data_IF_825833307739
#
_entry.id   IF_825833307739
#
_cell.length_a   1.000
_cell.length_b   1.000
_cell.length_c   1.000
_cell.angle_alpha   90.00
_cell.angle_beta   90.00
_cell.angle_gamma   90.00
#
_symmetry.space_group_name_H-M   'P 1'
#
loop_
_entity.id
_entity.type
_entity.pdbx_description
1 polymer ?
#
# COMPACT_ATOMS: atom_id res chain seq x y z
N UNK A 1 -24.91 -46.33 -13.87
CA UNK A 1 -24.12 -44.63 -13.86
C UNK A 1 -24.78 -43.53 -13.25
N UNK A 2 -23.88 -43.36 -12.61
CA UNK A 2 -23.86 -42.81 -11.07
C UNK A 2 -23.90 -40.89 -11.70
N UNK A 3 -24.99 -40.04 -11.60
CA UNK A 3 -24.84 -38.81 -12.01
C UNK A 3 -23.91 -38.08 -11.11
N UNK A 4 -22.92 -36.95 -12.03
CA UNK A 4 -21.77 -36.01 -11.65
C UNK A 4 -22.85 -35.24 -10.52
N UNK A 5 -22.19 -34.97 -9.82
CA UNK A 5 -22.49 -33.88 -8.54
C UNK A 5 -22.56 -32.60 -9.19
N UNK A 6 -23.70 -32.04 -8.86
CA UNK A 6 -23.52 -30.31 -9.83
C UNK A 6 -22.47 -29.92 -8.72
N UNK A 7 -21.43 -29.25 -9.63
CA UNK A 7 -20.56 -28.35 -8.87
C UNK A 7 -21.46 -27.25 -8.23
N UNK A 8 -20.90 -26.92 -6.92
CA UNK A 8 -21.50 -25.87 -6.32
C UNK A 8 -21.33 -24.26 -6.74
N UNK A 9 -22.26 -23.84 -6.84
CA UNK A 9 -21.06 -21.77 -7.54
C UNK A 9 -20.30 -21.73 -6.49
N UNK A 10 -19.91 -21.84 -4.93
CA UNK A 10 -18.91 -21.88 -4.32
C UNK A 10 -17.93 -22.54 -4.77
N UNK A 11 -17.78 -23.70 -5.08
CA UNK A 11 -16.43 -24.48 -5.89
C UNK A 11 -15.82 -24.09 -6.84
N UNK A 12 -17.32 -23.53 -8.06
CA UNK A 12 -16.81 -22.95 -9.03
C UNK A 12 -16.18 -21.28 -9.03
N UNK A 13 -16.44 -20.57 -8.21
CA UNK A 13 -15.60 -19.41 -7.30
C UNK A 13 -14.20 -19.73 -6.99
N UNK A 14 -14.07 -20.99 -6.22
CA UNK A 14 -12.43 -21.14 -5.70
C UNK A 14 -11.94 -21.31 -7.03
N UNK A 15 -12.32 -22.18 -8.11
CA UNK A 15 -11.65 -22.28 -8.93
C UNK A 15 -10.73 -21.74 -9.82
N UNK A 16 -12.01 -20.46 -10.10
CA UNK A 16 -11.81 -19.09 -11.07
C UNK A 16 -10.54 -18.00 -10.10
N UNK A 17 -10.62 -17.99 -8.99
CA UNK A 17 -9.89 -17.44 -7.80
C UNK A 17 -8.25 -18.25 -8.46
N UNK A 18 -8.60 -19.57 -7.94
CA UNK A 18 -7.24 -20.11 -8.28
C UNK A 18 -6.24 -19.85 -9.41
N UNK A 19 -7.18 -20.02 -10.87
CA UNK A 19 -6.93 -19.86 -12.08
C UNK A 19 -6.12 -18.25 -12.10
N UNK A 20 -7.36 -17.12 -11.56
CA UNK A 20 -6.86 -15.78 -11.55
C UNK A 20 -5.41 -15.55 -10.52
N UNK A 21 -4.53 -16.41 -9.36
CA UNK A 21 -3.91 -16.46 -8.51
C UNK A 21 -2.39 -16.82 -9.81
N UNK A 22 -2.65 -18.16 -10.53
CA UNK A 22 -1.92 -18.82 -11.24
C UNK A 22 -1.58 -17.99 -11.98
N UNK A 23 -2.28 -17.29 -12.66
CA UNK A 23 -1.94 -16.28 -14.05
C UNK A 23 -0.77 -15.68 -13.66
N UNK A 24 -1.51 -14.80 -12.51
CA UNK A 24 -1.11 -13.42 -12.36
C UNK A 24 0.59 -13.89 -11.59
N UNK A 25 0.23 -14.72 -10.64
CA UNK A 25 1.79 -14.33 -10.00
C UNK A 25 2.86 -15.89 -9.85
N UNK A 26 2.09 -16.39 -11.08
CA UNK A 26 2.44 -17.97 -11.02
C UNK A 26 2.34 -18.96 -9.71
N UNK A 27 1.48 -19.11 -9.00
CA UNK A 27 0.97 -19.64 -7.59
C UNK A 27 0.09 -20.26 -7.66
N UNK A 28 -0.22 -21.43 -6.74
CA UNK A 28 -0.80 -22.42 -7.03
C UNK A 28 -1.75 -22.88 -5.63
N UNK A 29 -2.54 -23.37 -5.44
CA UNK A 29 -3.36 -23.59 -3.78
C UNK A 29 -2.52 -23.74 -2.87
N UNK A 30 -1.04 -24.59 -3.02
CA UNK A 30 -0.14 -24.38 -2.20
C UNK A 30 -0.20 -23.07 -0.79
N UNK A 31 -0.22 -22.13 -1.90
CA UNK A 31 0.16 -20.68 -1.27
C UNK A 31 -0.96 -20.23 -1.27
N UNK A 32 -1.87 -20.11 -1.88
CA UNK A 32 -3.42 -19.79 -0.80
C UNK A 32 -3.99 -20.33 0.43
N UNK A 33 -3.16 -21.62 0.05
CA UNK A 33 -3.30 -21.97 1.90
C UNK A 33 -2.56 -21.70 2.87
N UNK A 34 -1.59 -21.25 2.51
CA UNK A 34 -0.55 -20.60 3.18
C UNK A 34 -0.91 -18.97 3.51
N UNK A 35 -1.22 -17.93 2.73
CA UNK A 35 -1.58 -16.91 2.62
C UNK A 35 -3.24 -16.92 2.66
N UNK A 36 -4.23 -16.83 3.13
CA UNK A 36 -5.83 -16.68 3.51
C UNK A 36 -6.00 -15.68 3.01
N UNK A 37 -5.36 -14.45 2.94
CA UNK A 37 -5.35 -13.27 2.46
C UNK A 37 -6.00 -12.81 1.26
N UNK A 38 -5.33 -13.93 -0.29
CA UNK A 38 -5.97 -14.31 -1.28
C UNK A 38 -7.67 -14.12 -0.89
N UNK A 39 -8.10 -14.82 -0.59
CA UNK A 39 -9.71 -14.68 -0.53
C UNK A 39 -10.20 -13.02 -0.45
N UNK A 40 -9.36 -12.45 0.23
CA UNK A 40 -9.71 -10.82 0.77
C UNK A 40 -9.34 -9.71 -1.10
N UNK A 41 -8.22 -10.21 -1.23
CA UNK A 41 -7.72 -9.73 -2.43
C UNK A 41 -9.02 -10.31 -3.96
N UNK A 42 -9.30 -11.35 -3.84
CA UNK A 42 -10.59 -11.94 -4.62
C UNK A 42 -11.25 -11.17 -4.43
N UNK A 43 -12.17 -11.21 -2.99
CA UNK A 43 -13.39 -10.14 -2.97
C UNK A 43 -13.04 -8.75 -3.28
N UNK A 44 -11.70 -8.30 -2.54
CA UNK A 44 -12.16 -6.45 -3.25
C UNK A 44 -11.97 -6.42 -5.11
N UNK A 45 -11.35 -7.53 -5.67
CA UNK A 45 -11.44 -7.60 -7.01
C UNK A 45 -12.80 -7.45 -7.48
N UNK A 46 -13.25 -8.49 -6.79
CA UNK A 46 -15.18 -8.55 -7.54
C UNK A 46 -15.72 -7.22 -6.81
N UNK A 47 -15.54 -6.60 -6.30
CA UNK A 47 -16.38 -5.60 -5.96
C UNK A 47 -15.91 -4.41 -6.68
N UNK A 48 -14.42 -4.63 -7.07
CA UNK A 48 -14.13 -3.50 -8.37
C UNK A 48 -14.92 -3.89 -9.89
N UNK A 49 -15.20 -5.15 -9.52
CA UNK A 49 -15.86 -5.77 -11.21
C UNK A 49 -17.68 -5.56 -11.33
N UNK A 50 -17.86 -4.93 -10.21
CA UNK A 50 -19.48 -4.42 -9.95
C UNK A 50 -19.73 -3.31 -10.96
N UNK A 51 -18.14 -2.44 -11.37
CA UNK A 51 -18.55 -1.47 -12.42
C UNK A 51 -18.27 -2.03 -14.04
N UNK A 52 -18.12 -3.26 -14.13
CA UNK A 52 -18.33 -3.43 -15.16
C UNK A 52 -19.67 -4.15 -15.62
N UNK A 53 -20.24 -4.52 -14.60
CA UNK A 53 -21.83 -4.90 -14.84
C UNK A 53 -23.09 -4.30 -15.57
N UNK A 54 -22.59 -2.37 -15.83
CA UNK A 54 -23.33 -1.48 -16.23
C UNK A 54 -23.50 -2.03 -17.76
N UNK A 55 -24.06 -1.05 -18.09
CA UNK A 55 -24.79 -1.35 -19.91
C UNK A 55 -23.57 -1.01 -20.69
N UNK A 56 -23.10 -0.25 -20.49
CA UNK A 56 -21.66 0.58 -21.39
C UNK A 56 -20.56 -0.63 -21.39
N UNK A 57 -20.81 -1.60 -20.35
CA UNK A 57 -19.59 -2.95 -20.67
C UNK A 57 -20.47 -3.65 -21.31
N UNK A 58 -21.53 -3.35 -22.15
CA UNK A 58 -22.34 -5.63 -22.58
C UNK A 58 -21.10 -5.33 -23.36
N UNK A 59 -20.84 -5.10 -24.42
CA UNK A 59 -19.34 -5.22 -25.35
C UNK A 59 -19.02 -6.26 -24.81
N UNK A 60 -18.02 -6.54 -23.41
CA UNK A 60 -17.17 -7.26 -23.19
C UNK A 60 -17.59 -8.75 -23.05
N UNK A 61 -19.13 -9.04 -22.86
CA UNK A 61 -19.77 -10.17 -22.80
C UNK A 61 -20.19 -10.87 -24.20
N UNK A 62 -20.50 -9.73 -24.75
CA UNK A 62 -20.90 -10.22 -26.09
C UNK A 62 -19.00 -10.68 -27.04
N UNK A 63 -17.77 -9.90 -26.73
CA UNK A 63 -16.81 -10.53 -27.16
C UNK A 63 -16.60 -11.76 -26.25
N UNK A 64 -16.77 -11.80 -25.23
CA UNK A 64 -16.64 -13.37 -24.17
C UNK A 64 -17.52 -14.33 -24.87
N UNK A 65 -18.42 -14.26 -25.72
CA UNK A 65 -19.68 -15.04 -26.24
C UNK A 65 -20.55 -15.77 -25.19
N UNK A 66 -20.72 -14.50 -24.10
CA UNK A 66 -21.54 -14.60 -22.60
C UNK A 66 -22.69 -13.63 -22.47
N UNK A 67 -23.57 -14.44 -22.34
CA UNK A 67 -24.77 -13.82 -21.27
C UNK A 67 -24.21 -12.66 -20.50
N UNK A 68 -24.54 -11.38 -20.20
CA UNK A 68 -24.23 -10.44 -19.45
C UNK A 68 -24.60 -10.97 -17.87
N UNK A 69 -23.74 -11.48 -16.94
CA UNK A 69 -23.78 -11.63 -15.72
C UNK A 69 -24.88 -10.59 -14.54
N UNK A 70 -25.24 -11.43 -13.86
CA UNK A 70 -25.89 -10.48 -12.71
C UNK A 70 -25.27 -10.35 -11.55
N UNK A 71 -24.39 -10.78 -11.29
CA UNK A 71 -23.23 -11.13 -10.31
C UNK A 71 -21.98 -10.85 -10.72
N UNK A 72 -20.89 -10.20 -10.00
CA UNK A 72 -19.86 -9.15 -10.09
C UNK A 72 -18.46 -10.22 -9.96
N UNK A 73 -18.38 -12.07 -9.70
CA UNK A 73 -17.94 -12.82 -9.31
C UNK A 73 -17.37 -13.34 -11.00
N UNK A 74 -18.62 -13.10 -11.65
CA UNK A 74 -18.39 -13.15 -13.00
C UNK A 74 -17.53 -12.35 -14.06
N UNK A 75 -16.99 -11.09 -13.34
CA UNK A 75 -15.57 -10.35 -13.94
C UNK A 75 -14.60 -11.43 -14.05
N UNK A 76 -14.20 -12.14 -13.05
CA UNK A 76 -12.77 -12.48 -13.39
C UNK A 76 -12.54 -13.32 -14.95
N UNK A 77 -13.93 -13.78 -15.91
CA UNK A 77 -13.77 -14.02 -17.08
C UNK A 77 -13.19 -12.86 -18.18
N UNK A 78 -13.75 -11.95 -17.60
CA UNK A 78 -13.06 -10.69 -18.64
C UNK A 78 -11.90 -10.28 -18.13
N UNK A 79 -11.56 -10.79 -16.58
CA UNK A 79 -10.19 -10.35 -16.04
C UNK A 79 -9.06 -11.42 -16.50
N UNK A 80 -9.35 -12.61 -16.51
CA UNK A 80 -8.66 -13.77 -17.19
C UNK A 80 -8.15 -13.71 -18.85
N UNK A 81 -9.46 -13.42 -19.46
CA UNK A 81 -9.50 -12.94 -20.85
C UNK A 81 -8.22 -11.95 -20.91
N UNK A 82 -8.25 -10.66 -20.22
CA UNK A 82 -6.94 -9.73 -20.98
C UNK A 82 -5.70 -10.33 -20.31
N UNK A 83 -5.80 -10.74 -19.13
CA UNK A 83 -4.03 -11.18 -18.66
C UNK A 83 -3.80 -12.36 -19.65
N UNK A 84 -4.75 -13.09 -19.99
CA UNK A 84 -4.23 -14.06 -21.05
C UNK A 84 -3.98 -13.41 -22.07
N UNK A 85 -4.57 -12.48 -22.75
CA UNK A 85 -4.01 -11.78 -23.87
C UNK A 85 -2.68 -11.10 -23.56
N UNK A 86 -2.87 -10.39 -22.33
CA UNK A 86 -1.27 -9.83 -22.03
C UNK A 86 -0.46 -11.07 -21.98
N UNK A 87 -0.41 -11.89 -21.52
CA UNK A 87 0.51 -12.89 -21.44
C UNK A 87 1.30 -13.28 -22.78
N UNK A 88 -0.17 -13.58 -23.95
CA UNK A 88 0.22 -14.04 -25.17
C UNK A 88 1.38 -12.70 -25.81
N UNK A 89 0.77 -11.88 -25.76
CA UNK A 89 1.42 -10.59 -26.28
C UNK A 89 2.98 -9.88 -25.30
N UNK A 90 3.36 -11.03 -24.15
CA UNK A 90 4.27 -10.41 -23.58
C UNK A 90 5.74 -10.19 -24.03
N UNK A 91 6.22 -11.16 -25.35
CA UNK A 91 7.13 -10.72 -25.97
C UNK A 91 7.26 -9.44 -27.01
N UNK A 92 6.32 -8.97 -26.63
CA UNK A 92 6.70 -7.50 -27.65
C UNK A 92 6.47 -6.45 -26.91
N UNK A 93 7.59 -6.08 -26.69
CA UNK A 93 7.87 -4.27 -26.00
C UNK A 93 7.23 -2.96 -26.46
N UNK A 94 6.04 -3.46 -27.40
CA UNK A 94 4.88 -2.39 -28.01
C UNK A 94 3.67 -2.67 -27.54
N UNK A 95 3.80 -3.49 -27.03
CA UNK A 95 2.33 -4.03 -26.45
C UNK A 95 1.52 -2.88 -26.17
N UNK A 96 -0.04 -2.38 -26.66
CA UNK A 96 -0.60 -1.52 -26.29
C UNK A 96 -1.80 -1.80 -25.97
N UNK A 97 -2.90 -1.39 -25.35
CA UNK A 97 -4.50 -1.71 -25.48
C UNK A 97 -5.02 -1.93 -26.37
N UNK A 98 -4.28 -1.28 -27.76
CA UNK A 98 -5.18 -1.51 -29.14
C UNK A 98 -4.98 -3.04 -29.48
N UNK A 99 -4.08 -3.33 -29.57
CA UNK A 99 -3.07 -4.76 -29.46
C UNK A 99 -3.55 -6.01 -28.69
N UNK A 100 -3.97 -5.21 -27.48
CA UNK A 100 -4.83 -6.18 -26.47
C UNK A 100 -6.20 -6.43 -27.27
N UNK A 101 -6.91 -5.39 -27.31
CA UNK A 101 -8.24 -5.18 -28.10
C UNK A 101 -8.21 -6.44 -29.15
N UNK A 102 -7.49 -6.11 -30.32
CA UNK A 102 -7.29 -6.85 -31.29
C UNK A 102 -6.96 -8.39 -30.99
N UNK A 103 -6.06 -8.88 -30.19
CA UNK A 103 -6.00 -10.33 -29.82
C UNK A 103 -7.45 -10.57 -29.06
N UNK A 104 -8.32 -9.93 -28.33
CA UNK A 104 -9.73 -10.40 -27.79
C UNK A 104 -10.60 -10.35 -28.67
N UNK A 105 -10.74 -9.92 -29.49
CA UNK A 105 -12.02 -9.87 -30.80
C UNK A 105 -10.90 -11.20 -32.04
N UNK A 106 -9.93 -11.62 -31.73
CA UNK A 106 -9.71 -12.63 -32.59
C UNK A 106 -10.32 -13.76 -32.92
N UNK A 107 -11.25 -13.92 -34.02
CA UNK A 107 -12.32 -15.12 -34.05
C UNK A 107 -13.72 -14.52 -33.72
N UNK A 108 -14.10 -13.05 -33.69
CA UNK A 108 -15.68 -13.06 -33.43
C UNK A 108 -15.82 -12.26 -35.32
N UNK A 109 -16.88 -12.79 -35.83
CA UNK A 109 -17.33 -12.31 -36.89
C UNK A 109 -17.95 -11.07 -37.17
N UNK A 110 -18.20 -10.56 -36.43
CA UNK A 110 -18.72 -9.16 -35.61
C UNK A 110 -17.85 -8.09 -35.99
N UNK A 111 -18.68 -6.70 -37.09
CA UNK A 111 -17.83 -5.47 -36.61
C UNK A 111 -18.28 -4.91 -35.72
N UNK A 112 -17.27 -4.17 -34.63
CA UNK A 112 -18.06 -3.54 -33.40
C UNK A 112 -17.89 -2.19 -33.62
N UNK A 113 -18.78 -1.26 -33.32
CA UNK A 113 -18.96 -0.31 -33.36
C UNK A 113 -17.60 0.82 -32.53
N UNK A 114 -17.27 2.34 -33.11
CA UNK A 114 -16.30 2.75 -32.67
C UNK A 114 -16.45 3.01 -30.93
N UNK A 115 -17.92 2.91 -30.74
CA UNK A 115 -18.54 3.64 -29.35
C UNK A 115 -17.97 2.11 -28.06
N UNK A 116 -18.60 0.89 -28.64
CA UNK A 116 -17.96 -0.07 -28.06
C UNK A 116 -16.11 -0.92 -27.95
N UNK A 117 -15.83 -0.44 -28.74
CA UNK A 117 -14.65 -0.36 -28.82
C UNK A 117 -13.66 0.63 -27.87
N UNK A 118 -14.42 1.70 -27.98
CA UNK A 118 -14.03 2.48 -26.39
C UNK A 118 -13.89 1.74 -24.89
N UNK A 119 -15.05 1.51 -24.84
CA UNK A 119 -15.42 0.90 -23.44
C UNK A 119 -15.06 -0.40 -23.57
N UNK A 120 -14.91 -1.30 -24.54
CA UNK A 120 -13.48 -1.97 -23.95
C UNK A 120 -12.00 -1.81 -23.65
N UNK A 121 -11.90 -0.56 -24.63
CA UNK A 121 -10.31 -0.26 -24.33
C UNK A 121 -10.44 0.74 -22.27
N UNK A 122 -11.37 0.73 -22.13
CA UNK A 122 -11.90 1.41 -20.58
C UNK A 122 -11.75 0.41 -19.88
N UNK A 123 -12.36 -1.00 -20.37
CA UNK A 123 -12.28 -2.40 -19.50
C UNK A 123 -10.75 -2.92 -19.25
N UNK A 124 -10.22 -2.71 -20.75
CA UNK A 124 -8.74 -3.48 -20.34
C UNK A 124 -8.00 -2.44 -19.33
N UNK A 125 -8.15 -1.26 -19.72
CA UNK A 125 -7.21 -0.30 -19.01
C UNK A 125 -7.37 -0.39 -17.46
N UNK A 126 -9.05 -0.53 -16.96
CA UNK A 126 -9.52 -0.96 -15.65
C UNK A 126 -8.49 -2.66 -15.66
N UNK A 127 -8.40 -3.08 -16.21
CA UNK A 127 -8.06 -4.83 -15.51
C UNK A 127 -6.14 -4.48 -15.48
N UNK A 128 -5.58 -3.69 -16.00
CA UNK A 128 -4.40 -3.61 -15.73
C UNK A 128 -4.32 -2.51 -14.81
N UNK A 129 -4.98 -1.45 -14.09
CA UNK A 129 -5.15 -1.15 -13.37
C UNK A 129 -5.37 -2.03 -11.83
N UNK A 130 -5.94 -2.91 -11.72
CA UNK A 130 -6.59 -3.43 -10.89
C UNK A 130 -5.73 -4.90 -10.40
N UNK A 131 -5.28 -5.47 -11.53
CA UNK A 131 -4.13 -6.36 -11.59
C UNK A 131 -2.92 -6.06 -11.00
N UNK A 132 -2.34 -4.34 -11.28
CA UNK A 132 -1.41 -4.07 -10.75
C UNK A 132 -1.35 -3.20 -9.67
N UNK A 133 -2.74 -3.29 -8.82
CA UNK A 133 -3.08 -2.65 -7.72
C UNK A 133 -2.65 -1.40 -7.64
N UNK A 134 -2.24 -0.57 -8.60
CA UNK A 134 -1.25 0.51 -8.77
C UNK A 134 -2.27 1.87 -8.31
N UNK A 135 -3.40 1.84 -9.36
CA UNK A 135 -4.22 2.90 -9.15
C UNK A 135 -5.73 2.87 -9.16
N UNK A 136 -6.84 3.28 -8.79
CA UNK A 136 -8.10 2.73 -9.04
C UNK A 136 -8.70 3.72 -9.64
N UNK A 137 -8.93 3.00 -11.15
CA UNK A 137 -9.32 3.26 -12.35
C UNK A 137 -10.79 4.13 -12.16
N UNK A 138 -11.32 5.48 -13.07
CA UNK A 138 -12.80 5.85 -12.84
C UNK A 138 -13.05 5.31 -14.00
N UNK A 139 -14.08 4.23 -14.39
CA UNK A 139 -15.06 4.11 -15.09
C UNK A 139 -16.35 4.63 -15.12
N UNK A 140 -16.19 6.14 -14.38
CA UNK A 140 -17.72 6.70 -14.93
C UNK A 140 -17.63 7.59 -15.96
N UNK A 141 -18.32 7.05 -16.81
CA UNK A 141 -18.89 7.63 -17.82
C UNK A 141 -18.97 9.36 -17.85
N UNK A 142 -18.01 10.40 -17.85
CA UNK A 142 -18.47 11.54 -17.42
C UNK A 142 -19.81 12.41 -17.91
N UNK A 143 -20.92 12.73 -17.06
CA UNK A 143 -22.04 13.09 -18.21
C UNK A 143 -21.55 14.58 -18.98
N UNK A 144 -21.34 13.79 -20.40
CA UNK A 144 -20.91 14.94 -21.30
C UNK A 144 -22.17 15.83 -21.08
N UNK A 145 -21.44 16.95 -20.86
CA UNK A 145 -21.76 18.44 -21.22
C UNK A 145 -22.39 18.42 -22.73
N UNK A 146 -24.27 17.51 -22.41
CA UNK A 146 -25.04 17.79 -23.70
C UNK A 146 -24.93 19.33 -24.55
N UNK A 147 -24.24 19.84 -24.31
CA UNK A 147 -24.07 21.08 -25.16
C UNK A 147 -22.90 20.92 -26.27
N UNK A 148 -22.12 20.05 -26.68
CA UNK A 148 -21.38 19.97 -27.97
C UNK A 148 -21.54 18.73 -28.39
N UNK A 149 -22.36 18.81 -29.45
CA UNK A 149 -22.69 17.94 -30.36
C UNK A 149 -21.73 17.35 -31.48
N UNK A 150 -20.39 16.74 -30.94
CA UNK A 150 -19.62 16.17 -31.90
C UNK A 150 -18.21 15.45 -31.50
N UNK A 151 -18.31 14.29 -31.41
CA UNK A 151 -17.59 13.44 -30.19
C UNK A 151 -17.23 13.57 -29.26
N UNK A 152 -17.70 12.41 -28.34
CA UNK A 152 -17.76 11.98 -26.97
C UNK A 152 -16.53 11.15 -27.02
N UNK A 153 -15.59 11.81 -26.73
CA UNK A 153 -13.93 11.38 -26.45
C UNK A 153 -13.88 11.23 -25.19
N UNK A 154 -13.56 9.61 -24.78
CA UNK A 154 -13.70 9.48 -23.64
C UNK A 154 -12.09 9.46 -22.78
N UNK A 155 -11.97 9.85 -21.77
CA UNK A 155 -10.91 9.45 -20.72
C UNK A 155 -10.39 8.59 -19.86
N UNK A 156 -8.99 8.60 -20.20
CA UNK A 156 -8.32 7.69 -18.89
C UNK A 156 -8.26 8.76 -17.79
N UNK A 157 -9.22 8.08 -16.63
CA UNK A 157 -8.77 8.91 -15.06
C UNK A 157 -8.46 7.85 -14.32
N UNK A 158 -7.82 8.14 -12.92
CA UNK A 158 -7.80 7.44 -11.75
C UNK A 158 -8.38 8.37 -10.64
N UNK A 159 -9.10 7.57 -9.60
CA UNK A 159 -9.82 7.91 -8.77
C UNK A 159 -9.46 9.47 -7.59
N UNK A 160 -8.02 9.16 -7.67
CA UNK A 160 -7.04 9.48 -6.21
C UNK A 160 -6.00 10.47 -7.28
N UNK A 161 -5.85 11.36 -6.84
CA UNK A 161 -4.86 12.33 -8.47
C UNK A 161 -5.03 13.78 -8.35
N UNK A 162 -6.32 13.92 -8.48
CA UNK A 162 -7.08 15.37 -8.50
C UNK A 162 -7.71 16.09 -7.54
N UNK A 163 -7.02 17.75 -7.27
CA UNK A 163 -8.15 18.75 -6.64
C UNK A 163 -9.32 18.63 -7.29
N UNK A 164 -10.65 18.69 -6.92
CA UNK A 164 -12.01 18.89 -7.65
C UNK A 164 -11.50 20.30 -8.39
N UNK A 165 -11.64 20.00 -9.78
CA UNK A 165 -11.28 21.48 -11.04
C UNK A 165 -10.15 20.96 -11.49
N UNK A 166 -8.92 19.72 -11.60
CA UNK A 166 -7.96 19.86 -12.67
C UNK A 166 -8.25 18.03 -12.63
N UNK A 167 -8.66 17.33 -13.16
CA UNK A 167 -8.84 16.33 -13.73
C UNK A 167 -8.01 16.05 -14.51
N UNK A 168 -6.30 15.20 -14.50
CA UNK A 168 -5.71 15.31 -15.46
C UNK A 168 -6.11 14.36 -16.85
N UNK A 169 -6.99 15.09 -17.72
CA UNK A 169 -7.75 14.12 -18.74
C UNK A 169 -6.97 13.67 -19.41
N UNK A 170 -6.79 11.92 -19.91
CA UNK A 170 -5.68 11.69 -21.22
C UNK A 170 -6.60 11.29 -21.94
N UNK A 171 -7.03 11.40 -23.34
CA UNK A 171 -7.76 11.20 -24.55
C UNK A 171 -7.58 9.41 -24.57
N UNK A 172 -8.62 8.38 -24.81
CA UNK A 172 -8.06 7.01 -24.35
C UNK A 172 -7.56 6.97 -26.08
N UNK A 173 -8.77 7.40 -27.50
CA UNK A 173 -8.31 7.12 -28.77
C UNK A 173 -6.93 6.97 -29.08
N UNK A 174 -6.14 8.08 -28.99
CA UNK A 174 -4.55 8.38 -28.73
C UNK A 174 -3.70 7.74 -28.19
N UNK A 175 -4.20 7.63 -27.06
CA UNK A 175 -3.35 6.55 -25.77
C UNK A 175 -3.79 5.28 -26.01
N UNK A 176 -4.47 4.93 -26.30
CA UNK A 176 -4.79 3.46 -26.61
C UNK A 176 -3.78 2.65 -27.35
N UNK A 177 -3.13 3.28 -28.08
CA UNK A 177 -2.07 3.02 -29.06
C UNK A 177 -1.05 2.82 -28.60
N UNK A 178 -0.46 3.86 -27.75
CA UNK A 178 0.86 3.74 -27.84
C UNK A 178 0.95 2.94 -26.71
N UNK A 179 2.69 2.17 -26.67
CA UNK A 179 3.04 1.15 -25.73
C UNK A 179 2.76 1.45 -24.71
N UNK A 180 1.78 0.55 -23.52
CA UNK A 180 1.55 0.68 -22.12
C UNK A 180 2.59 1.37 -21.68
N UNK A 181 3.85 1.03 -21.11
CA UNK A 181 4.63 1.63 -20.33
C UNK A 181 4.93 3.93 -20.87
N UNK A 182 4.29 4.40 -22.20
CA UNK A 182 4.51 5.54 -22.54
C UNK A 182 2.29 5.70 -21.56
N UNK A 183 1.80 5.11 -22.08
CA UNK A 183 0.36 5.59 -21.41
C UNK A 183 0.77 6.12 -20.31
N UNK A 184 1.20 4.87 -19.19
CA UNK A 184 1.33 5.18 -17.75
C UNK A 184 2.38 6.05 -17.20
N UNK A 185 3.40 6.35 -18.08
CA UNK A 185 4.24 7.44 -18.17
C UNK A 185 3.02 8.94 -18.27
N UNK A 186 2.29 8.78 -19.16
CA UNK A 186 1.36 10.19 -19.55
C UNK A 186 0.56 10.36 -18.15
N UNK A 187 0.12 8.94 -17.67
CA UNK A 187 -0.97 9.34 -16.35
C UNK A 187 -0.14 9.57 -15.34
N UNK A 188 1.09 9.41 -15.17
CA UNK A 188 2.22 9.38 -14.04
C UNK A 188 1.93 11.15 -13.86
N UNK A 189 2.16 11.72 -15.19
CA UNK A 189 2.13 13.36 -15.03
C UNK A 189 1.04 14.36 -15.02
N UNK A 190 0.07 13.24 -15.07
CA UNK A 190 -1.40 13.99 -14.49
C UNK A 190 -1.58 13.75 -13.15
N UNK A 191 -0.38 12.58 -11.99
CA UNK A 191 -1.17 12.42 -10.56
C UNK A 191 -0.17 13.73 -10.25
N UNK A 192 1.35 13.55 -10.32
CA UNK A 192 2.50 14.27 -9.87
C UNK A 192 1.86 16.21 -10.25
N UNK A 193 0.87 16.49 -9.58
CA UNK A 193 1.40 17.92 -9.53
C UNK A 193 2.06 18.41 -8.04
N UNK A 194 2.40 17.25 -7.00
CA UNK A 194 3.28 17.60 -5.70
C UNK A 194 4.73 17.45 -6.25
N UNK A 195 5.60 18.57 -6.87
CA UNK A 195 6.52 19.05 -6.40
C UNK A 195 6.75 19.05 -5.35
N UNK A 196 8.07 17.64 -4.87
CA UNK A 196 8.26 17.44 -3.50
C UNK A 196 9.37 18.44 -3.29
N UNK A 197 9.25 19.56 -3.26
CA UNK A 197 9.97 21.00 -2.94
C UNK A 197 10.87 20.45 -1.76
N UNK A 198 11.83 20.31 -1.61
CA UNK A 198 12.90 19.13 -0.32
C UNK A 198 13.33 17.93 -0.69
N UNK A 199 14.07 17.88 -1.46
CA UNK A 199 15.24 16.87 -1.34
C UNK A 199 15.67 17.46 -0.21
N UNK A 200 15.63 17.22 1.52
CA UNK A 200 16.49 17.37 2.24
C UNK A 200 17.40 17.09 1.67
N UNK A 201 18.98 17.43 2.51
CA UNK A 201 19.86 16.75 2.09
C UNK A 201 20.53 15.48 3.37
N UNK A 202 19.38 15.05 4.01
CA UNK A 202 19.37 13.75 4.80
C UNK A 202 18.88 12.76 4.55
N UNK A 203 19.28 11.56 3.66
CA UNK A 203 18.70 10.03 3.37
C UNK A 203 18.26 9.27 4.99
N UNK A 204 18.28 10.12 6.06
CA UNK A 204 18.17 9.35 6.98
C UNK A 204 16.77 9.45 7.68
N UNK A 205 16.53 8.04 7.65
CA UNK A 205 14.93 8.05 8.03
C UNK A 205 15.21 7.28 9.68
N UNK A 206 14.90 8.09 10.90
CA UNK A 206 14.49 7.74 12.27
C UNK A 206 13.63 6.80 12.73
N UNK A 207 13.23 5.59 12.93
CA UNK A 207 11.80 5.33 13.16
C UNK A 207 11.43 5.67 14.51
N UNK A 208 12.10 6.60 15.54
CA UNK A 208 11.34 7.00 16.52
C UNK A 208 10.35 8.16 16.01
N UNK A 209 11.04 8.57 15.23
CA UNK A 209 9.97 10.13 14.17
C UNK A 209 8.81 9.43 13.42
N UNK A 210 9.21 8.69 12.39
CA UNK A 210 7.91 8.36 11.83
C UNK A 210 7.23 6.64 12.24
N UNK A 211 7.48 6.19 13.27
CA UNK A 211 6.52 4.79 14.00
C UNK A 211 4.97 5.83 14.55
N UNK A 212 3.97 4.98 14.32
CA UNK A 212 2.88 5.20 13.88
C UNK A 212 2.71 5.52 15.80
N UNK A 213 3.25 5.46 16.69
CA UNK A 213 3.02 6.34 17.96
C UNK A 213 3.27 7.69 18.00
N UNK A 214 4.67 7.80 17.40
CA UNK A 214 5.31 9.53 17.37
C UNK A 214 4.18 9.81 16.53
N UNK A 215 4.11 9.30 15.15
CA UNK A 215 2.87 10.16 14.26
C UNK A 215 1.53 10.79 15.10
N UNK A 216 0.58 9.77 15.73
CA UNK A 216 -0.26 9.72 16.09
C UNK A 216 -0.72 10.69 17.53
N UNK A 217 0.56 10.77 18.22
CA UNK A 217 0.48 11.55 19.51
C UNK A 217 1.11 12.76 19.26
N UNK A 218 2.39 12.95 18.69
CA UNK A 218 2.72 14.15 18.09
C UNK A 218 2.74 14.73 17.10
N UNK A 219 2.98 14.63 16.11
CA UNK A 219 2.41 14.55 14.58
C UNK A 219 0.79 14.61 14.52
N UNK A 220 -0.39 14.14 15.57
CA UNK A 220 -1.52 14.29 14.90
C UNK A 220 -2.00 13.85 14.11
N UNK A 221 -1.01 13.07 13.51
CA UNK A 221 -1.36 12.28 12.20
C UNK A 221 -2.02 11.05 12.19
N UNK A 222 -3.49 11.09 11.56
CA UNK A 222 -4.22 9.65 11.14
C UNK A 222 -3.41 8.86 10.61
N UNK A 223 -4.05 7.34 10.49
CA UNK A 223 -3.60 6.56 9.19
C UNK A 223 -4.96 6.08 8.53
N UNK A 224 -5.19 6.54 7.24
CA UNK A 224 -6.30 5.67 6.61
C UNK A 224 -5.69 4.44 5.77
N UNK A 225 -6.51 3.50 5.98
CA UNK A 225 -6.54 2.37 5.21
C UNK A 225 -6.59 2.67 3.47
N UNK A 226 -6.08 2.04 2.66
CA UNK A 226 -5.96 2.42 0.98
C UNK A 226 -5.99 1.17 0.30
N UNK A 227 -6.49 0.98 -0.89
CA UNK A 227 -6.39 -0.50 -1.67
C UNK A 227 -5.42 -0.11 -2.76
N UNK A 228 -5.05 0.67 -3.45
CA UNK A 228 -4.24 1.14 -3.77
C UNK A 228 -2.71 1.60 -3.55
N UNK A 229 -1.56 1.38 -4.29
CA UNK A 229 -0.21 1.24 -3.83
C UNK A 229 0.37 2.79 -4.36
N UNK A 230 -0.30 3.09 -4.96
CA UNK A 230 0.17 4.55 -5.31
C UNK A 230 -0.21 5.66 -4.76
N UNK A 231 -1.58 5.35 -3.39
CA UNK A 231 -1.72 6.06 -2.39
C UNK A 231 -0.88 5.59 -1.44
N UNK A 232 -0.13 4.60 -1.57
CA UNK A 232 1.28 4.39 -0.19
C UNK A 232 2.26 5.07 0.54
N UNK A 233 1.41 5.58 1.79
CA UNK A 233 2.40 6.33 2.09
C UNK A 233 2.28 7.90 1.68
N UNK A 234 0.73 8.22 1.05
CA UNK A 234 0.48 9.59 0.73
C UNK A 234 -0.06 10.49 1.34
N UNK A 235 1.25 11.33 2.28
CA UNK A 235 0.66 11.97 3.13
C UNK A 235 -0.22 13.72 2.95
N UNK A 236 -1.35 14.19 3.35
CA UNK A 236 -1.86 14.90 3.62
C UNK A 236 -1.40 15.89 4.37
N UNK A 237 -1.17 16.95 4.22
CA UNK A 237 -0.70 18.34 5.75
C UNK A 237 -2.02 18.83 6.05
N UNK A 238 -2.92 18.78 5.52
CA UNK A 238 -3.91 19.64 5.57
C UNK A 238 -5.32 18.96 6.56
N UNK A 239 -5.53 17.23 5.84
CA UNK A 239 -6.16 16.50 6.57
C UNK A 239 -5.59 15.65 8.24
N UNK A 240 -4.32 16.05 7.80
CA UNK A 240 -3.06 14.93 8.67
C UNK A 240 -3.48 13.45 8.55
N UNK A 241 -3.37 13.32 7.37
CA UNK A 241 -4.01 11.53 7.06
C UNK A 241 -2.85 11.19 6.03
N UNK A 242 -2.38 9.87 6.61
CA UNK A 242 -1.53 9.19 5.85
C UNK A 242 -1.86 7.92 5.51
N UNK A 243 -2.12 7.69 4.22
CA UNK A 243 -2.38 6.74 3.46
C UNK A 243 -1.91 5.10 3.58
N UNK A 244 -1.90 4.33 3.91
CA UNK A 244 -1.26 3.29 4.02
C UNK A 244 -2.01 1.88 3.00
N UNK A 245 -1.29 1.19 2.44
CA UNK A 245 -2.11 0.16 2.09
C UNK A 245 -2.24 -0.73 2.46
N UNK A 246 -3.46 -1.90 2.50
CA UNK A 246 -4.04 -2.57 3.38
C UNK A 246 -4.37 -3.87 2.49
N UNK A 247 -3.54 -4.25 1.31
CA UNK A 247 -3.55 -6.04 1.37
C UNK A 247 -2.36 -6.47 0.78
N UNK A 248 -1.37 -6.44 2.36
CA UNK A 248 -0.39 -7.24 1.88
C UNK A 248 -0.15 -8.66 1.34
N UNK A 249 -1.12 -8.92 1.89
CA UNK A 249 -0.83 -10.45 1.04
C UNK A 249 -0.65 -10.40 -0.49
N UNK A 250 -1.17 -9.07 -1.22
CA UNK A 250 -0.55 -9.05 -2.73
C UNK A 250 0.71 -9.05 -2.88
N UNK A 251 1.22 -8.16 -1.89
CA UNK A 251 3.26 -7.72 -1.91
C UNK A 251 3.55 -8.75 -1.63
N UNK A 252 3.05 -9.43 -0.84
CA UNK A 252 3.94 -11.06 -0.39
C UNK A 252 3.69 -11.92 -1.66
N UNK A 253 2.49 -12.23 -2.72
CA UNK A 253 1.99 -12.71 -3.49
C UNK A 253 3.20 -12.59 -4.43
N UNK A 254 3.45 -10.98 -5.05
CA UNK A 254 4.21 -10.13 -5.91
C UNK A 254 5.53 -10.80 -5.78
N UNK A 255 6.05 -10.13 -4.19
CA UNK A 255 7.61 -11.22 -3.78
C UNK A 255 7.78 -12.80 -4.18
N UNK A 256 6.77 -13.68 -3.49
CA UNK A 256 6.38 -15.09 -4.09
C UNK A 256 6.55 -15.70 -5.53
N UNK A 257 6.66 -14.50 -6.53
CA UNK A 257 5.53 -14.94 -7.52
C UNK A 257 6.91 -15.61 -8.82
N UNK A 258 6.44 -16.71 -9.24
CA UNK A 258 7.12 -17.63 -10.11
C UNK A 258 7.46 -16.99 -11.47
N UNK A 259 5.88 -16.34 -11.80
CA UNK A 259 5.37 -15.84 -12.81
C UNK A 259 5.45 -14.25 -13.07
N UNK A 260 6.13 -13.76 -14.18
CA UNK A 260 6.41 -12.14 -14.17
C UNK A 260 4.97 -11.74 -15.46
N UNK A 261 4.40 -10.97 -15.31
CA UNK A 261 3.62 -10.29 -16.27
C UNK A 261 4.41 -9.07 -16.52
N UNK A 262 5.52 -8.94 -18.00
CA UNK A 262 6.53 -7.52 -18.04
C UNK A 262 5.26 -6.93 -18.18
N UNK A 263 3.93 -6.54 -18.77
CA UNK A 263 3.28 -5.78 -18.81
C UNK A 263 3.10 -4.37 -17.55
N UNK A 264 2.37 -5.58 -16.74
CA UNK A 264 2.03 -5.25 -15.34
C UNK A 264 3.28 -4.62 -14.51
N UNK A 265 4.65 -5.39 -14.43
CA UNK A 265 5.61 -4.64 -13.69
C UNK A 265 6.11 -3.45 -14.41
N UNK A 266 5.93 -3.08 -15.77
CA UNK A 266 6.34 -1.64 -16.46
C UNK A 266 5.28 -0.42 -15.93
N UNK A 267 3.72 -1.12 -16.04
CA UNK A 267 2.74 -0.25 -14.97
C UNK A 267 3.21 0.08 -13.66
N UNK A 268 3.58 -0.86 -13.36
CA UNK A 268 4.12 -0.24 -11.85
C UNK A 268 5.35 0.42 -11.75
N UNK A 269 6.69 -0.01 -12.44
CA UNK A 269 7.39 0.97 -12.63
C UNK A 269 7.66 2.26 -13.50
N UNK A 270 6.34 2.45 -13.85
CA UNK A 270 5.85 4.39 -14.53
C UNK A 270 5.48 4.73 -13.38
N UNK A 271 4.38 4.16 -12.82
CA UNK A 271 3.13 5.08 -11.91
C UNK A 271 4.66 5.43 -10.81
N UNK A 272 5.04 4.33 -10.40
CA UNK A 272 5.95 4.43 -8.95
C UNK A 272 7.75 4.07 -9.33
N UNK A 273 8.38 4.56 -9.67
CA UNK A 273 9.35 4.58 -10.24
C UNK A 273 10.47 4.75 -9.11
N UNK A 274 11.47 3.86 -8.71
CA UNK A 274 12.86 3.98 -8.09
C UNK A 274 13.68 5.30 -8.27
N UNK A 275 13.46 5.92 -8.99
CA UNK A 275 14.61 6.79 -10.54
C UNK A 275 14.95 8.09 -9.38
N UNK A 276 14.38 7.96 -8.34
CA UNK A 276 14.41 9.53 -7.23
C UNK A 276 16.19 9.53 -6.98
N UNK A 277 17.15 8.29 -7.30
CA UNK A 277 18.32 8.01 -6.84
C UNK A 277 19.07 7.88 -8.18
N UNK A 278 19.55 8.07 -8.92
CA UNK A 278 19.69 7.88 -10.35
C UNK A 278 20.74 6.82 -10.40
N UNK A 279 21.76 6.35 -9.25
CA UNK A 279 22.71 5.59 -8.90
C UNK A 279 22.25 4.24 -7.88
N UNK A 280 20.52 4.04 -8.04
CA UNK A 280 20.10 2.78 -7.18
C UNK A 280 20.48 1.50 -7.95
N UNK A 281 20.73 0.45 -7.01
CA UNK A 281 21.20 -1.22 -7.39
C UNK A 281 19.74 -1.59 -7.47
N UNK A 282 18.84 -1.13 -7.04
CA UNK A 282 17.36 -1.66 -6.94
C UNK A 282 16.76 -2.14 -8.46
N UNK A 283 17.09 -2.47 -9.26
CA UNK A 283 16.85 -3.02 -10.35
C UNK A 283 15.94 -4.27 -10.18
N UNK A 284 15.47 -4.77 -8.91
CA UNK A 284 14.69 -5.68 -8.26
C UNK A 284 13.03 -5.46 -8.62
N UNK A 285 11.95 -6.10 -9.04
CA UNK A 285 10.95 -6.05 -9.40
C UNK A 285 10.32 -6.08 -8.30
N UNK A 286 10.46 -7.08 -7.39
CA UNK A 286 10.05 -6.88 -6.28
C UNK A 286 10.31 -5.65 -5.12
N UNK A 287 10.90 -5.55 -5.13
CA UNK A 287 11.65 -3.63 -4.61
C UNK A 287 10.83 -2.98 -3.79
N UNK A 288 9.84 -3.03 -4.81
CA UNK A 288 8.23 -2.07 -4.43
C UNK A 288 7.52 -2.80 -3.29
N UNK A 289 7.09 -3.86 -3.42
CA UNK A 289 6.24 -4.72 -2.60
C UNK A 289 7.36 -5.03 -1.56
N UNK A 290 8.82 -4.94 -1.31
CA UNK A 290 9.37 -5.00 0.01
C UNK A 290 9.58 -3.91 0.83
N UNK A 291 9.21 -2.69 0.19
CA UNK A 291 9.21 -2.06 0.81
C UNK A 291 7.88 -1.29 1.62
N UNK A 292 7.01 -1.66 0.58
CA UNK A 292 5.18 -1.78 1.26
C UNK A 292 5.67 -2.85 2.54
N UNK A 293 6.25 -3.74 2.45
CA UNK A 293 5.84 -4.32 4.01
C UNK A 293 6.68 -4.02 4.78
N UNK A 294 8.21 -3.35 4.19
CA UNK A 294 8.98 -2.96 5.24
C UNK A 294 8.50 -2.02 6.11
N UNK A 295 7.74 -0.99 5.32
CA UNK A 295 6.94 0.44 5.93
C UNK A 295 6.07 -0.33 6.86
N UNK A 296 5.21 -1.62 7.20
CA UNK A 296 4.36 -1.67 8.12
C UNK A 296 5.51 -2.00 9.37
N UNK A 297 6.44 -2.59 9.06
CA UNK A 297 7.44 -2.64 10.20
C UNK A 297 7.31 -1.51 10.88
N UNK A 298 8.46 -0.68 9.95
CA UNK A 298 8.57 0.68 10.40
C UNK A 298 7.52 1.53 11.47
N UNK A 299 6.30 1.63 10.77
CA UNK A 299 5.26 2.19 11.65
C UNK A 299 4.99 1.53 12.35
N UNK A 300 4.73 0.39 12.51
CA UNK A 300 3.56 -0.58 13.59
C UNK A 300 4.22 -1.54 14.00
N UNK A 301 5.48 -2.39 13.53
CA UNK A 301 5.54 -3.38 13.75
C UNK A 301 6.78 -3.35 14.96
N UNK A 302 7.71 -2.00 14.97
CA UNK A 302 9.04 -2.55 15.85
C UNK A 302 8.84 -1.96 17.45
N UNK A 303 8.02 -0.04 17.57
CA UNK A 303 7.38 0.03 18.81
C UNK A 303 5.94 -1.01 19.21
N UNK A 304 6.08 -1.40 20.76
CA UNK A 304 4.99 -1.80 21.31
C UNK A 304 3.89 -1.04 21.21
N UNK A 305 3.95 0.19 21.53
CA UNK A 305 2.75 1.32 21.56
C UNK A 305 2.40 1.86 20.17
N UNK A 306 3.20 1.14 19.06
CA UNK A 306 2.52 1.29 17.99
C UNK A 306 2.33 0.37 17.10
N UNK A 307 2.58 -0.93 17.89
CA UNK A 307 1.48 -2.22 17.69
C UNK A 307 -0.06 -2.05 18.15
N UNK A 308 -0.32 -1.52 19.54
CA UNK A 308 -1.15 -1.61 20.13
C UNK A 308 -2.29 -0.45 19.41
N UNK A 309 -1.51 0.93 18.99
CA UNK A 309 -2.33 1.11 17.76
C UNK A 309 -2.98 1.20 16.53
N UNK A 310 -1.88 0.11 15.89
CA UNK A 310 -2.63 -0.44 14.76
C UNK A 310 -3.28 -1.40 14.88
N UNK A 311 -3.87 -2.10 16.63
CA UNK A 311 -4.47 -3.24 16.97
C UNK A 311 -5.99 -2.74 16.74
N UNK A 312 -6.14 -1.29 17.61
CA UNK A 312 -7.12 -0.24 17.56
C UNK A 312 -7.93 -0.12 16.39
N UNK A 313 -6.44 0.26 15.57
CA UNK A 313 -6.79 0.91 14.39
C UNK A 313 -7.41 -0.58 13.14
N UNK A 314 -7.11 -1.46 13.37
CA UNK A 314 -7.68 -2.82 12.43
C UNK A 314 -9.06 -3.30 13.25
N UNK A 315 -8.77 -3.08 14.05
CA UNK A 315 -10.18 -3.76 14.86
C UNK A 315 -11.53 -3.04 14.86
N UNK A 316 -11.09 -1.24 14.31
CA UNK A 316 -12.38 -0.59 14.10
C UNK A 316 -12.40 -0.62 12.26
N UNK A 317 -11.23 -1.22 11.58
CA UNK A 317 -11.54 -1.40 10.50
C UNK A 317 -12.36 -2.78 9.90
N UNK A 318 -11.96 -3.38 10.44
CA UNK A 318 -12.51 -4.87 10.72
C UNK A 318 -14.58 -4.73 11.01
N UNK A 319 -14.80 -3.86 12.21
CA UNK A 319 -16.16 -3.69 12.36
C UNK A 319 -16.79 -2.94 11.84
N UNK A 320 -15.76 -2.13 10.32
CA UNK A 320 -16.50 -1.41 9.25
C UNK A 320 -16.83 -1.84 7.72
N UNK A 321 -15.41 -2.49 7.58
CA UNK A 321 -15.72 -3.75 6.23
C UNK A 321 -15.57 -4.75 6.20
N UNK A 322 -15.88 -5.34 7.82
CA UNK A 322 -16.01 -7.10 8.09
C UNK A 322 -15.36 -7.71 7.87
N UNK A 323 -14.07 -7.52 6.74
CA UNK A 323 -12.98 -8.37 6.69
C UNK A 323 -11.77 -7.45 6.31
N UNK A 324 -10.43 -8.16 6.80
CA UNK A 324 -9.26 -7.72 7.01
C UNK A 324 -8.29 -9.07 6.28
N UNK A 325 -7.31 -8.67 5.42
CA UNK A 325 -5.99 -9.23 4.99
C UNK A 325 -5.60 -9.89 6.76
N UNK A 326 -5.48 -10.91 6.87
CA UNK A 326 -4.35 -11.81 8.22
C UNK A 326 -3.06 -11.22 8.24
N UNK A 327 -2.85 -11.40 7.02
CA UNK A 327 -1.24 -10.49 6.88
C UNK A 327 -1.18 -9.34 7.77
N UNK A 328 -2.01 -8.47 7.19
CA UNK A 328 -1.99 -7.33 7.56
C UNK A 328 -1.55 -7.38 9.07
N UNK A 329 -2.63 -8.06 9.58
CA UNK A 329 -2.61 -7.89 11.37
C UNK A 329 -1.84 -8.76 11.71
N UNK A 330 -0.60 -9.93 11.12
CA UNK A 330 0.36 -9.95 11.32
C UNK A 330 1.80 -9.76 11.48
N UNK A 331 1.74 -8.70 10.11
CA UNK A 331 2.79 -7.73 10.05
C UNK A 331 2.78 -6.93 11.20
N UNK A 332 1.66 -6.10 10.81
CA UNK A 332 1.74 -4.99 12.21
C UNK A 332 1.78 -4.80 13.09
N UNK A 333 1.78 -6.37 13.87
CA UNK A 333 1.40 -6.45 15.32
C UNK A 333 2.86 -8.18 15.95
N UNK A 334 3.22 -8.01 14.97
CA UNK A 334 4.05 -9.37 15.38
C UNK A 334 5.39 -8.39 15.94
N UNK A 335 5.92 -8.95 17.13
CA UNK A 335 7.57 -8.43 18.06
C UNK A 335 8.77 -9.35 17.06
N UNK A 336 9.27 -8.81 16.63
CA UNK A 336 10.58 -9.32 16.20
C UNK A 336 11.70 -9.21 17.61
N UNK A 337 11.67 -8.63 18.42
CA UNK A 337 12.44 -8.12 19.80
C UNK A 337 11.99 -9.20 20.91
N UNK A 338 12.02 -10.37 20.67
CA UNK A 338 12.02 -11.52 21.63
C UNK A 338 13.07 -11.55 22.57
N UNK A 339 13.62 -11.92 23.51
CA UNK A 339 14.68 -12.30 24.04
C UNK A 339 15.42 -13.13 23.31
N UNK A 340 16.64 -13.34 23.01
CA UNK A 340 17.37 -14.69 22.73
C UNK A 340 16.59 -15.95 23.70
N UNK A 341 16.12 -15.93 24.67
CA UNK A 341 15.61 -16.76 25.35
C UNK A 341 14.67 -17.22 25.35
N UNK A 342 13.28 -16.36 24.64
CA UNK A 342 12.20 -16.71 24.01
C UNK A 342 12.17 -16.35 22.71
N UNK A 343 13.21 -16.72 22.00
CA UNK A 343 13.22 -16.77 20.67
C UNK A 343 13.18 -18.28 20.13
N UNK A 344 13.18 -18.98 21.08
CA UNK A 344 13.59 -20.89 21.46
C UNK A 344 11.76 -21.45 21.19
N UNK A 345 10.75 -20.64 21.79
CA UNK A 345 9.48 -20.94 22.09
C UNK A 345 9.15 -20.31 21.17
N UNK A 346 9.02 -19.08 20.26
CA UNK A 346 8.13 -18.90 19.40
C UNK A 346 8.77 -18.47 18.09
N UNK A 347 7.78 -19.12 16.99
CA UNK A 347 7.99 -19.16 15.81
C UNK A 347 7.65 -18.00 15.41
N UNK A 348 8.86 -16.71 14.88
CA UNK A 348 8.49 -15.87 13.95
C UNK A 348 7.39 -16.25 12.70
N UNK A 349 5.83 -15.38 12.98
CA UNK A 349 5.43 -15.69 12.35
C UNK A 349 5.28 -15.11 10.58
N UNK A 350 6.26 -14.08 10.30
CA UNK A 350 6.43 -13.17 9.14
C UNK A 350 7.73 -14.19 8.65
N UNK A 351 7.70 -14.47 7.51
CA UNK A 351 8.92 -14.90 6.57
C UNK A 351 9.76 -14.10 6.08
N UNK A 352 10.99 -14.20 6.60
CA UNK A 352 12.21 -13.54 6.04
C UNK A 352 12.35 -12.97 5.06
N UNK A 353 12.11 -14.13 3.89
CA UNK A 353 12.04 -13.75 2.44
C UNK A 353 11.19 -13.15 2.22
N UNK A 354 10.73 -11.91 2.60
CA UNK A 354 9.72 -11.00 2.37
C UNK A 354 10.08 -9.88 2.55
N UNK A 355 11.16 -9.56 2.66
CA UNK A 355 12.75 -8.90 3.23
C UNK A 355 13.60 -8.56 2.50
N UNK A 356 14.37 -7.54 2.36
CA UNK A 356 15.47 -6.81 1.76
C UNK A 356 16.35 -7.52 2.68
N UNK A 357 17.60 -7.94 2.18
CA UNK A 357 18.76 -8.61 2.74
C UNK A 357 19.15 -8.03 3.31
N UNK A 358 19.07 -6.63 3.69
CA UNK A 358 19.96 -5.54 4.55
C UNK A 358 19.25 -5.14 5.50
N UNK A 359 17.53 -5.97 5.76
CA UNK A 359 17.06 -6.10 7.01
C UNK A 359 17.50 -7.64 7.57
N UNK A 360 18.15 -8.55 7.05
CA UNK A 360 18.27 -10.18 7.45
C UNK A 360 19.57 -10.18 8.28
N UNK A 361 19.78 -10.72 9.35
CA UNK A 361 20.97 -11.08 10.17
C UNK A 361 21.66 -12.33 9.58
N UNK A 362 23.14 -12.60 9.79
CA UNK A 362 23.52 -13.89 9.82
C UNK A 362 22.87 -15.03 10.01
N UNK A 363 21.65 -15.18 10.57
CA UNK A 363 20.85 -16.27 11.49
C UNK A 363 19.46 -16.09 10.54
N UNK A 364 19.47 -15.89 9.44
CA UNK A 364 18.45 -15.71 8.73
C UNK A 364 17.23 -15.22 9.56
N UNK A 365 17.19 -14.07 9.91
CA UNK A 365 16.43 -13.73 11.29
C UNK A 365 16.19 -11.86 10.56
N UNK A 366 15.02 -11.33 10.70
CA UNK A 366 14.88 -9.91 10.61
C UNK A 366 14.85 -9.25 11.90
N UNK A 367 15.83 -7.91 11.22
CA UNK A 367 16.90 -6.83 11.80
C UNK A 367 16.04 -5.68 11.57
N UNK A 368 15.73 -5.41 12.99
CA UNK A 368 14.88 -3.72 13.16
C UNK A 368 16.05 -2.44 13.33
N UNK A 369 16.20 -2.00 12.75
CA UNK A 369 17.02 -0.41 13.28
C UNK A 369 16.16 0.72 13.41
N UNK A 370 16.89 1.43 13.99
CA UNK A 370 16.58 2.53 14.85
C UNK A 370 16.83 3.65 14.01
N UNK A 371 17.32 3.28 12.60
CA UNK A 371 18.00 4.47 11.26
C UNK A 371 17.89 3.16 10.15
N UNK A 372 16.74 3.84 9.27
CA UNK A 372 17.12 3.35 7.79
C UNK A 372 17.50 4.40 6.78
N UNK A 373 17.80 3.90 5.35
CA UNK A 373 18.49 4.64 3.97
C UNK A 373 16.94 4.75 3.57
N UNK A 374 16.32 6.17 3.73
CA UNK A 374 15.59 6.61 2.84
C UNK A 374 15.78 5.99 0.97
N UNK A 375 17.01 5.81 0.93
CA UNK A 375 17.52 5.80 -0.87
C UNK A 375 17.94 4.22 -0.91
N UNK A 376 18.40 3.77 0.11
CA UNK A 376 18.84 2.26 -0.04
C UNK A 376 17.30 1.04 0.27
N UNK A 377 16.96 1.70 1.43
CA UNK A 377 15.72 0.74 2.10
C UNK A 377 14.63 0.92 1.50
N UNK A 378 14.31 2.25 1.15
CA UNK A 378 12.66 3.00 0.63
C UNK A 378 13.20 3.86 -0.77
N UNK A 379 14.26 2.68 -1.60
CA UNK A 379 13.55 3.61 -3.09
C UNK A 379 12.74 4.24 -3.81
N UNK A 380 11.44 3.41 -3.74
CA UNK A 380 10.47 4.18 -4.00
C UNK A 380 9.79 5.50 -3.28
N UNK A 381 9.76 4.91 -2.05
CA UNK A 381 9.00 5.84 -0.78
C UNK A 381 9.48 6.25 0.05
N UNK A 382 10.33 6.34 -0.05
CA UNK A 382 11.79 7.14 0.77
C UNK A 382 11.40 9.03 1.06
N UNK A 383 10.82 9.37 -0.02
CA UNK A 383 10.72 11.13 0.08
C UNK A 383 9.50 11.12 0.82
N UNK A 384 8.57 10.30 0.18
CA UNK A 384 7.00 10.20 1.17
C UNK A 384 7.14 9.93 2.73
N UNK A 385 8.41 9.66 3.50
CA UNK A 385 8.81 9.06 4.90
C UNK A 385 9.06 10.15 4.86
N UNK A 386 10.46 10.33 4.52
CA UNK A 386 10.99 11.58 4.43
C UNK A 386 10.34 13.22 4.81
N UNK A 387 9.25 13.16 4.13
CA UNK A 387 8.10 14.58 4.07
C UNK A 387 7.36 14.04 5.53
N UNK A 388 7.03 13.21 5.96
CA UNK A 388 6.55 12.76 6.92
C UNK A 388 7.42 13.20 8.41
N UNK A 389 8.35 12.46 7.93
CA UNK A 389 9.44 12.96 9.05
C UNK A 389 9.15 14.48 9.40
N UNK A 390 9.81 14.73 8.48
CA UNK A 390 10.00 16.59 8.54
C UNK A 390 8.75 17.21 8.89
N UNK A 391 7.66 16.79 8.63
CA UNK A 391 6.19 17.14 8.95
C UNK A 391 6.25 16.77 10.56
N UNK A 392 6.30 15.43 10.87
CA UNK A 392 6.47 15.07 12.67
C UNK A 392 7.96 15.84 13.59
N UNK A 393 8.75 15.86 12.47
CA UNK A 393 10.19 16.70 13.46
C UNK A 393 9.46 18.32 13.44
N UNK A 394 8.69 18.82 13.21
CA UNK A 394 8.58 20.20 12.83
C UNK A 394 7.30 20.35 14.47
N UNK A 395 6.53 19.42 14.63
CA UNK A 395 5.98 19.47 15.38
C UNK A 395 6.58 19.46 17.05
N UNK A 396 6.09 20.48 17.48
CA UNK A 396 6.58 20.62 19.30
C UNK A 396 6.41 19.65 19.68
N UNK A 397 6.08 18.93 20.95
CA UNK A 397 5.57 18.47 22.12
C UNK A 397 5.10 19.20 23.24
N UNK A 398 4.05 19.48 22.86
CA UNK A 398 3.07 20.49 24.10
C UNK A 398 2.91 19.88 25.25
N UNK A 399 3.07 18.62 25.83
CA UNK A 399 3.12 18.24 27.11
C UNK A 399 4.21 17.58 27.30
N UNK A 400 4.74 18.00 28.89
CA UNK A 400 5.53 16.99 29.92
C UNK A 400 5.41 16.10 29.71
N UNK A 401 4.66 15.09 29.69
CA UNK A 401 4.46 13.85 29.26
C UNK A 401 5.03 13.14 27.86
N UNK A 402 4.53 14.53 26.77
CA UNK A 402 4.97 13.78 25.92
C UNK A 402 7.07 14.11 25.59
N UNK A 403 7.52 14.85 26.46
CA UNK A 403 8.91 15.44 26.35
C UNK A 403 9.64 14.03 27.19
N UNK A 404 8.36 13.64 28.13
CA UNK A 404 9.42 12.35 28.77
C UNK A 404 9.74 11.10 28.13
N UNK A 405 8.80 11.02 27.09
CA UNK A 405 8.51 9.89 25.91
C UNK A 405 9.24 10.56 24.45
N UNK A 406 9.77 11.39 24.35
CA UNK A 406 10.07 11.81 22.84
C UNK A 406 11.30 11.45 22.75
N UNK A 407 11.75 10.42 21.90
CA UNK A 407 13.03 9.88 22.31
C UNK A 407 13.81 10.38 20.55
N UNK A 408 13.07 11.77 20.25
CA UNK A 408 13.40 11.97 18.70
C UNK A 408 14.40 13.11 18.96
N UNK A 409 14.37 13.40 19.85
CA UNK A 409 16.02 14.62 20.35
C UNK A 409 16.64 13.60 21.61
N UNK A 410 17.57 12.98 21.44
CA UNK A 410 18.68 11.95 22.67
C UNK A 410 18.78 13.55 23.29
N UNK A 411 19.14 14.49 23.26
CA UNK A 411 20.00 15.87 23.82
C UNK A 411 19.15 16.14 24.66
N UNK A 412 17.79 16.56 24.38
CA UNK A 412 16.80 16.87 25.31
C UNK A 412 16.09 16.13 26.02
N UNK A 413 16.34 14.60 25.64
CA UNK A 413 15.32 13.76 26.60
C UNK A 413 16.66 13.69 27.85
N UNK A 414 17.98 13.39 27.25
CA UNK A 414 18.78 13.32 28.76
C UNK A 414 19.08 14.46 29.81
N UNK A 415 18.81 15.95 28.59
CA UNK A 415 18.31 16.62 29.67
C UNK A 415 17.18 16.90 30.70
N UNK A 416 16.34 16.86 30.30
CA UNK A 416 15.20 16.30 30.87
C UNK A 416 15.17 15.51 32.26
N UNK A 417 15.93 14.54 32.06
CA UNK A 417 16.10 13.00 32.87
C UNK A 417 17.33 13.89 33.75
N UNK A 418 18.38 14.49 33.68
CA UNK A 418 19.11 14.71 34.42
C UNK A 418 18.81 16.16 35.50
N UNK A 419 17.56 17.25 34.66
CA UNK A 419 17.27 18.37 35.59
C UNK A 419 15.99 17.29 35.95
N UNK A 420 15.47 16.41 35.92
CA UNK A 420 14.20 15.64 36.87
C UNK A 420 15.22 14.75 38.30
N UNK A 421 16.07 14.38 37.39
CA UNK A 421 17.15 13.66 38.77
C UNK A 421 17.63 14.34 39.90
N UNK A 422 18.47 15.77 39.20
CA UNK A 422 19.03 16.68 40.12
C UNK A 422 18.03 17.59 41.27
N UNK A 423 17.12 18.23 40.19
CA UNK A 423 15.65 18.76 40.72
C UNK A 423 15.11 17.70 41.47
N UNK A 424 15.08 16.68 41.73
CA UNK A 424 14.06 15.21 42.61
C UNK A 424 15.00 15.64 43.72
N UNK A 425 16.50 14.95 43.50
CA UNK A 425 17.46 15.00 45.04
C UNK A 425 17.85 15.98 45.60
N UNK A 426 17.47 17.44 45.09
CA UNK A 426 17.70 18.73 45.21
C UNK A 426 16.47 18.92 46.59
N UNK A 427 15.33 18.79 45.72
CA UNK A 427 14.06 19.00 47.00
C UNK A 427 14.07 17.98 47.34
N UNK A 428 14.40 16.50 47.66
CA UNK A 428 14.56 15.90 48.97
C UNK A 428 15.80 15.51 50.00
N UNK A 429 16.80 16.39 49.71
CA UNK A 429 17.55 17.01 50.41
C UNK A 429 17.30 18.52 51.03
N UNK A 430 16.59 19.03 50.38
CA UNK A 430 15.86 20.44 51.48
C UNK A 430 14.95 19.85 52.36
N UNK A 431 13.86 18.78 52.19
CA UNK A 431 13.08 18.16 53.25
C UNK A 431 13.64 17.48 54.42
N UNK A 432 14.78 16.71 53.75
CA UNK A 432 15.66 16.38 55.23
C UNK A 432 16.85 17.60 55.84
N UNK A 433 16.95 18.36 55.20
CA UNK A 433 17.30 19.54 55.83
C UNK A 433 16.49 20.28 56.79
N UNK A 434 15.79 20.48 56.26
CA UNK A 434 14.04 21.11 57.09
C UNK A 434 13.63 20.34 58.46
N UNK A 435 13.77 19.07 57.92
CA UNK A 435 13.27 17.69 59.35
C UNK A 435 14.14 17.94 60.28
N UNK A 436 15.80 17.83 59.66
CA UNK A 436 16.95 17.80 61.12
C UNK A 436 16.69 18.84 61.84
N UNK A 437 16.35 20.19 60.75
CA UNK A 437 16.34 21.57 61.26
C UNK A 437 15.41 21.41 62.58
N UNK A 438 14.14 21.13 62.34
CA UNK A 438 12.89 21.10 62.64
C UNK A 438 13.40 20.23 64.37
N UNK A 439 14.21 19.13 63.67
CA UNK A 439 14.08 18.21 65.02
C UNK A 439 15.02 18.85 65.94
N UNK A 440 16.06 19.47 65.43
CA UNK A 440 17.26 20.48 66.38
C UNK A 440 16.68 21.33 67.46
N UNK A 441 16.10 22.18 66.76
CA UNK A 441 15.30 23.10 67.59
C UNK A 441 14.57 22.88 68.55
N UNK A 442 13.48 22.02 68.19
CA UNK A 442 12.76 20.86 69.37
C UNK A 442 13.55 20.79 70.31
N UNK A 443 15.00 19.59 70.36
CA UNK A 443 15.57 19.72 71.26
C UNK A 443 16.58 20.79 72.09
N UNK A 444 16.56 22.07 71.29
CA UNK A 444 17.46 23.30 71.56
C UNK A 444 16.51 23.80 72.57
N UNK A 445 14.89 23.89 72.41
CA UNK A 445 14.46 24.65 73.63
C UNK A 445 14.56 24.52 74.67
N UNK A 446 14.59 25.65 75.56
CA UNK A 446 14.74 24.97 76.73
C UNK A 446 13.71 24.94 77.73
N UNK A 447 13.44 23.93 78.24
CA UNK A 447 12.19 23.45 79.16
C UNK A 447 12.08 24.88 80.24
#
# INVERSE_FOLDING_TARGET
>A
MKPKPATTTEDMSLDIHLEAIELLFGLGISHAKQWPGIHILCNHLERKFESLLCEEFEIIWKILKREKPSNAVHGWHWFLAVLRGIQSLQADETVSMEKIYHHLIKGNSAGFSPLEKDHTLLAIFAVLCWASMTIDPDLELGQANEASGNDRTLFLRAKYGSRPGESGEIPLGQSARRPIKKLFRAIKGTLEDTRHDGATATDILYESSVNCYSLYTIGRVRVKWVENLASHLAFDRQSRTLSVFCLPTFCASSILQTQQLNVLYQVSSELLPSNFYTDSLANDASSLHREVLLSYRLLFGQSSHSRQIALELLEQTKKLSGEIDPFLLAICSASVTQSRFLRRFTKSRIPVELFPTSNIDLYNSLIESDTYSARDDFPHFGPRLLAVQLYNLKQQPSRIRDLWRDRRNPLQWYTFWAVLWVGGISILLSVFQLAAAIVQTYYSAPT
#
